data_IF_673743521158
#
_entry.id   IF_673743521158
#
_cell.length_a   1.000
_cell.length_b   1.000
_cell.length_c   1.000
_cell.angle_alpha   90.00
_cell.angle_beta   90.00
_cell.angle_gamma   90.00
#
_symmetry.space_group_name_H-M   'P 1'
#
loop_
_entity.id
_entity.type
_entity.pdbx_description
1 polymer ?
#
# COMPACT_ATOMS: atom_id res chain seq x y z
N UNK A 1 -13.39 -32.97 -0.85
CA UNK A 1 -13.25 -31.88 -0.22
C UNK A 1 -14.15 -31.51 0.24
N UNK A 2 -14.37 -30.79 2.02
CA UNK A 2 -15.44 -30.32 2.76
C UNK A 2 -15.90 -28.67 1.90
N UNK A 3 -17.19 -28.56 1.45
CA UNK A 3 -18.01 -27.36 1.45
C UNK A 3 -16.38 -25.92 1.89
N UNK A 4 -16.56 -26.16 3.07
CA UNK A 4 -15.74 -24.90 3.64
C UNK A 4 -14.08 -24.89 2.76
N UNK A 5 -13.52 -25.86 2.41
CA UNK A 5 -12.04 -26.23 1.89
C UNK A 5 -12.44 -25.68 0.24
N UNK A 6 -13.26 -26.10 -0.13
CA UNK A 6 -13.41 -25.61 -1.81
C UNK A 6 -14.20 -24.13 -1.84
N UNK A 7 -14.63 -23.47 -0.72
CA UNK A 7 -14.91 -21.83 -1.05
C UNK A 7 -13.72 -21.25 -0.83
N UNK A 8 -12.70 -21.33 -0.04
CA UNK A 8 -11.12 -21.03 0.62
C UNK A 8 -10.76 -21.35 -0.95
N UNK A 9 -10.79 -22.47 -1.58
CA UNK A 9 -9.08 -22.45 -3.06
C UNK A 9 -10.46 -21.48 -3.83
N UNK A 10 -11.38 -21.53 -3.58
CA UNK A 10 -12.48 -20.47 -4.57
C UNK A 10 -11.88 -19.22 -4.32
N UNK A 11 -11.93 -18.71 -3.08
CA UNK A 11 -11.93 -17.18 -2.67
C UNK A 11 -9.98 -16.81 -2.79
N UNK A 12 -9.17 -18.04 -2.43
CA UNK A 12 -7.61 -17.99 -2.07
C UNK A 12 -6.88 -19.14 -2.85
N UNK A 13 -6.89 -19.03 -4.18
CA UNK A 13 -6.42 -20.32 -5.08
C UNK A 13 -4.89 -20.18 -4.83
N UNK A 14 -4.58 -21.83 -4.65
CA UNK A 14 -3.31 -22.12 -4.49
C UNK A 14 -3.19 -22.77 -6.17
N UNK A 15 -1.80 -22.26 -7.08
CA UNK A 15 -1.62 -22.88 -8.54
C UNK A 15 0.06 -22.74 -8.13
N UNK A 16 0.13 -24.45 -8.96
CA UNK A 16 1.25 -24.80 -9.39
C UNK A 16 2.02 -24.08 -10.69
N UNK A 17 3.16 -23.69 -9.79
CA UNK A 17 3.72 -22.76 -11.47
C UNK A 17 3.86 -23.66 -12.27
N UNK A 18 3.36 -23.51 -13.59
CA UNK A 18 3.93 -24.86 -14.96
C UNK A 18 5.49 -24.40 -15.08
N UNK A 19 6.37 -25.24 -16.07
CA UNK A 19 7.74 -25.21 -15.87
C UNK A 19 7.70 -24.47 -17.64
N UNK A 20 6.68 -24.69 -18.57
CA UNK A 20 6.81 -25.10 -19.79
C UNK A 20 6.24 -23.71 -20.20
N UNK A 21 5.09 -23.34 -19.50
CA UNK A 21 4.71 -21.99 -20.29
C UNK A 21 4.37 -21.11 -19.24
N UNK A 22 4.15 -19.62 -19.57
CA UNK A 22 3.62 -18.76 -18.47
C UNK A 22 2.88 -19.15 -17.08
N UNK A 23 2.04 -18.61 -16.27
CA UNK A 23 0.85 -18.75 -14.60
C UNK A 23 0.01 -18.41 -15.53
N UNK A 24 -0.99 -18.82 -15.80
CA UNK A 24 -2.09 -18.08 -16.37
C UNK A 24 -2.97 -16.93 -15.61
N UNK A 25 -3.20 -15.95 -16.26
CA UNK A 25 -3.08 -14.36 -15.47
C UNK A 25 -4.62 -14.81 -14.71
N UNK A 26 -4.90 -14.31 -13.71
CA UNK A 26 -5.76 -14.11 -12.73
C UNK A 26 -7.06 -13.84 -13.28
N UNK A 27 -8.56 -14.44 -13.04
CA UNK A 27 -9.62 -14.42 -13.63
C UNK A 27 -10.37 -12.95 -13.52
N UNK A 28 -10.09 -12.90 -12.01
CA UNK A 28 -10.73 -11.20 -11.80
C UNK A 28 -9.42 -11.00 -10.53
N UNK A 29 -10.05 -9.60 -10.10
CA UNK A 29 -8.83 -9.25 -8.94
C UNK A 29 -9.66 -9.95 -7.87
N UNK A 30 -7.88 -9.84 -6.97
CA UNK A 30 -7.77 -10.29 -5.64
C UNK A 30 -6.93 -11.22 -5.54
N UNK A 31 -6.67 -12.41 -4.68
CA UNK A 31 -5.23 -12.50 -4.55
C UNK A 31 -4.75 -14.02 -4.29
N UNK A 32 -3.83 -15.29 -4.79
CA UNK A 32 -3.38 -16.62 -4.52
C UNK A 32 -2.34 -16.21 -3.97
N UNK A 33 -1.38 -18.02 -3.76
CA UNK A 33 -0.66 -18.60 -3.63
C UNK A 33 0.00 -18.97 -4.92
N UNK A 34 1.61 -18.92 -5.21
CA UNK A 34 1.81 -19.42 -6.51
C UNK A 34 3.01 -20.33 -6.01
N UNK A 35 2.99 -21.60 -6.32
CA UNK A 35 3.66 -22.56 -5.74
C UNK A 35 4.81 -23.14 -6.92
N UNK A 36 5.95 -22.17 -6.84
CA UNK A 36 7.43 -22.33 -7.93
C UNK A 36 8.34 -23.14 -7.40
N UNK A 37 9.32 -23.52 -8.20
CA UNK A 37 10.45 -24.45 -7.91
C UNK A 37 11.53 -23.55 -6.55
N UNK A 38 11.19 -22.27 -6.59
CA UNK A 38 12.06 -21.14 -5.79
C UNK A 38 11.19 -20.82 -4.49
N UNK A 39 10.28 -21.33 -4.19
CA UNK A 39 9.37 -20.69 -3.11
C UNK A 39 8.34 -20.68 -3.38
N UNK A 40 7.61 -20.29 -1.94
CA UNK A 40 6.13 -19.83 -1.96
C UNK A 40 5.93 -18.82 -2.33
N UNK A 41 5.09 -18.09 -2.98
CA UNK A 41 4.39 -16.73 -3.54
C UNK A 41 3.02 -16.29 -2.95
N UNK A 42 2.42 -15.01 -2.64
CA UNK A 42 1.73 -14.42 -2.93
C UNK A 42 1.57 -13.44 -4.34
N UNK A 43 0.81 -14.01 -5.08
CA UNK A 43 0.44 -12.73 -6.11
C UNK A 43 -0.92 -12.48 -5.35
N UNK A 44 -0.66 -10.56 -5.52
CA UNK A 44 -2.28 -9.99 -5.69
C UNK A 44 -2.16 -8.90 -6.69
N UNK A 45 -3.31 -9.33 -7.69
CA UNK A 45 -3.76 -8.41 -8.26
C UNK A 45 -5.24 -7.94 -8.26
N UNK A 46 -4.87 -6.56 -8.09
CA UNK A 46 -5.87 -5.41 -8.45
C UNK A 46 -6.16 -4.57 -9.47
N UNK A 47 -7.02 -4.01 -9.93
CA UNK A 47 -7.22 -2.63 -10.75
C UNK A 47 -5.88 -1.61 -10.67
N UNK A 48 -5.61 -1.23 -9.20
CA UNK A 48 -4.08 -0.21 -9.85
C UNK A 48 -3.00 -1.27 -9.46
N UNK A 49 -2.65 -2.35 -9.11
CA UNK A 49 -1.60 -3.17 -8.63
C UNK A 49 -1.52 -4.34 -8.70
N UNK A 50 -0.48 -5.01 -9.43
CA UNK A 50 0.07 -6.18 -9.82
C UNK A 50 1.40 -6.10 -9.14
N UNK A 51 1.28 -7.68 -7.92
CA UNK A 51 2.39 -7.53 -7.05
C UNK A 51 2.58 -9.00 -6.40
N UNK A 52 3.72 -9.60 -6.66
CA UNK A 52 4.46 -10.91 -6.68
C UNK A 52 5.72 -11.20 -5.75
N UNK A 53 5.34 -11.43 -4.49
CA UNK A 53 6.17 -12.15 -3.13
C UNK A 53 6.13 -13.02 -2.70
N UNK A 54 7.65 -12.94 -2.48
CA UNK A 54 7.89 -14.56 -1.66
C UNK A 54 7.75 -14.36 -0.49
N UNK A 55 6.75 -15.71 0.11
CA UNK A 55 6.42 -15.59 1.51
C UNK A 55 7.35 -16.18 2.26
N UNK A 56 7.68 -18.15 1.57
CA UNK A 56 8.26 -19.28 2.16
C UNK A 56 9.63 -19.51 1.16
N UNK A 57 10.50 -19.71 1.83
CA UNK A 57 11.81 -20.78 1.04
C UNK A 57 11.62 -21.91 1.53
N UNK A 58 11.87 -23.13 0.94
CA UNK A 58 11.97 -24.49 1.15
C UNK A 58 13.27 -24.74 1.66
N UNK A 59 13.49 -25.52 2.50
CA UNK A 59 14.29 -25.85 3.74
C UNK A 59 15.18 -27.15 3.40
N UNK A 60 14.43 -27.62 2.16
CA UNK A 60 15.21 -29.00 2.31
C UNK A 60 15.30 -29.41 0.88
N UNK A 61 16.54 -30.17 0.31
CA UNK A 61 17.11 -29.91 -0.93
C UNK A 61 16.28 -30.97 -1.90
N UNK A 62 14.68 -30.76 -1.74
CA UNK A 62 14.27 -31.91 -2.76
C UNK A 62 13.64 -31.05 -4.18
N UNK A 63 13.89 -31.91 -5.26
CA UNK A 63 13.80 -31.29 -6.54
C UNK A 63 11.91 -30.94 -6.28
N UNK A 64 11.74 -29.26 -6.63
CA UNK A 64 9.72 -29.14 -6.81
C UNK A 64 9.96 -29.19 -8.34
N UNK A 65 9.13 -30.23 -8.84
CA UNK A 65 9.00 -29.79 -10.40
C UNK A 65 8.11 -28.94 -10.72
N UNK A 66 7.91 -27.75 -10.35
CA UNK A 66 7.39 -26.16 -10.82
C UNK A 66 8.32 -25.29 -11.56
N UNK A 67 7.43 -24.39 -12.12
CA UNK A 67 8.19 -23.11 -12.54
C UNK A 67 9.23 -22.27 -11.89
N UNK A 68 10.03 -21.37 -11.79
CA UNK A 68 10.49 -20.25 -10.93
C UNK A 68 9.01 -19.05 -11.51
N UNK A 69 9.08 -18.68 -10.02
CA UNK A 69 8.50 -17.48 -9.99
C UNK A 69 9.40 -16.16 -9.76
N UNK A 70 8.95 -15.25 -10.40
CA UNK A 70 9.71 -13.94 -10.65
C UNK A 70 8.70 -13.30 -9.89
N UNK A 71 9.93 -12.64 -8.23
CA UNK A 71 8.73 -11.09 -8.14
C UNK A 71 8.64 -10.21 -9.02
N UNK A 72 7.85 -9.22 -8.63
CA UNK A 72 7.43 -7.85 -9.42
C UNK A 72 6.37 -7.15 -8.98
N UNK A 73 6.44 -5.61 -9.33
CA UNK A 73 5.44 -4.56 -9.03
C UNK A 73 4.85 -3.85 -10.32
N UNK A 74 3.52 -3.69 -10.14
CA UNK A 74 3.38 -3.29 -11.45
C UNK A 74 2.55 -2.41 -10.99
N UNK A 75 2.37 -1.16 -11.15
CA UNK A 75 0.87 -0.24 -10.96
C UNK A 75 0.82 0.54 -12.44
N UNK A 76 -0.76 0.05 -12.07
CA UNK A 76 -1.63 0.48 -13.10
C UNK A 76 -2.59 1.66 -13.27
N UNK A 77 -2.23 2.29 -11.97
CA UNK A 77 -2.95 3.84 -11.54
C UNK A 77 -2.02 4.76 -12.22
N UNK A 78 -0.84 4.68 -12.53
CA UNK A 78 0.18 5.37 -12.90
C UNK A 78 0.65 6.11 -11.59
N UNK A 79 0.81 7.26 -11.90
CA UNK A 79 1.66 8.37 -10.92
C UNK A 79 0.74 9.39 -10.02
N UNK A 80 0.92 9.24 -8.32
CA UNK A 80 0.13 9.66 -8.07
C UNK A 80 0.56 11.62 -8.19
N UNK A 81 -0.57 12.24 -8.55
CA UNK A 81 -0.49 13.36 -8.24
C UNK A 81 0.46 14.29 -7.38
N UNK A 82 1.50 15.19 -7.50
CA UNK A 82 2.14 16.10 -6.32
C UNK A 82 1.04 16.80 -5.61
N UNK A 83 0.27 17.39 -6.17
CA UNK A 83 -0.61 18.27 -5.31
C UNK A 83 -1.54 17.89 -4.74
N UNK A 84 -1.57 16.54 -4.53
CA UNK A 84 -2.42 15.68 -3.49
C UNK A 84 -1.69 15.21 -2.39
N UNK A 85 -0.44 15.12 -2.57
CA UNK A 85 0.32 14.71 -1.46
C UNK A 85 0.85 16.32 -1.07
N UNK A 86 1.16 17.41 -1.31
CA UNK A 86 1.12 19.13 -0.98
C UNK A 86 -0.17 19.25 -0.16
N UNK A 87 -1.25 18.90 -0.73
CA UNK A 87 -2.96 18.95 0.26
C UNK A 87 -3.07 18.80 1.53
N UNK A 88 -2.09 16.89 1.49
CA UNK A 88 -2.23 16.56 2.77
C UNK A 88 -1.64 16.86 3.36
N UNK A 89 -0.15 17.42 3.47
CA UNK A 89 0.99 18.18 4.08
C UNK A 89 0.06 19.47 4.28
N UNK A 90 -0.39 20.06 3.90
CA UNK A 90 -0.88 21.65 4.26
C UNK A 90 -1.96 21.32 5.28
N UNK A 91 -2.93 19.97 5.34
CA UNK A 91 -4.14 19.41 6.25
C UNK A 91 -2.98 19.30 7.50
N UNK A 92 -1.89 18.12 7.25
CA UNK A 92 -0.86 18.02 8.43
C UNK A 92 -0.69 19.28 9.19
N UNK A 93 0.01 20.25 8.56
CA UNK A 93 0.27 21.36 9.26
C UNK A 93 -0.93 21.66 9.90
N UNK A 94 -2.46 22.00 9.19
CA UNK A 94 -3.15 22.95 9.88
C UNK A 94 -3.13 22.26 11.54
N UNK A 95 -3.30 20.84 10.92
CA UNK A 95 -3.14 19.80 12.54
C UNK A 95 -2.71 20.00 13.54
N UNK A 96 -1.08 19.84 13.29
CA UNK A 96 -0.13 20.86 14.00
C UNK A 96 -0.34 21.30 15.53
N UNK A 97 -0.04 20.83 16.58
CA UNK A 97 0.86 19.73 16.75
C UNK A 97 0.23 17.74 16.87
N UNK A 98 -1.47 18.17 16.65
CA UNK A 98 -1.55 16.94 16.55
C UNK A 98 -1.65 16.12 15.20
N UNK A 99 -1.80 14.82 15.15
CA UNK A 99 -2.13 14.18 14.00
C UNK A 99 -2.76 13.80 13.26
N UNK A 100 -2.84 13.56 11.72
CA UNK A 100 -4.18 13.76 10.96
C UNK A 100 -4.25 12.51 9.97
N UNK A 101 -5.17 12.37 8.97
CA UNK A 101 -5.25 11.69 7.65
C UNK A 101 -5.93 11.49 6.85
N UNK A 102 -5.44 10.81 5.68
CA UNK A 102 -6.58 10.70 4.67
C UNK A 102 -5.98 9.95 3.91
N UNK A 103 -6.77 9.56 2.74
CA UNK A 103 -6.52 8.71 1.76
C UNK A 103 -6.07 9.40 0.44
N UNK A 104 -5.28 8.55 -0.46
CA UNK A 104 -5.37 8.84 -1.42
C UNK A 104 -6.26 8.00 -2.50
N UNK A 105 -7.10 8.62 -3.39
CA UNK A 105 -8.22 7.17 -4.06
C UNK A 105 -8.12 7.18 -5.52
N UNK A 106 -8.01 6.15 -5.97
CA UNK A 106 -7.72 5.67 -7.65
C UNK A 106 -9.59 5.78 -8.13
N UNK A 107 -9.56 6.35 -9.10
CA UNK A 107 -10.64 6.22 -9.67
C UNK A 107 -11.11 5.17 -10.65
N UNK A 108 -11.35 3.82 -10.79
CA UNK A 108 -11.10 3.12 -11.92
C UNK A 108 -11.34 3.29 -13.36
N UNK A 109 -12.70 4.03 -13.42
CA UNK A 109 -13.74 4.27 -14.77
C UNK A 109 -13.06 5.64 -15.40
N UNK A 110 -12.51 7.08 -14.37
CA UNK A 110 -11.62 8.13 -14.89
C UNK A 110 -10.73 8.24 -14.93
N UNK A 111 -9.64 7.36 -14.30
CA UNK A 111 -8.93 6.99 -13.82
C UNK A 111 -7.79 8.27 -13.05
N UNK A 112 -8.38 8.97 -12.56
CA UNK A 112 -8.55 10.01 -11.89
C UNK A 112 -8.44 9.63 -10.19
N UNK A 113 -7.36 10.76 -9.80
CA UNK A 113 -6.64 10.50 -8.06
C UNK A 113 -7.72 11.57 -7.48
N UNK A 114 -7.61 11.81 -6.23
CA UNK A 114 -7.84 12.28 -5.32
C UNK A 114 -7.35 12.17 -4.08
N UNK A 115 -7.75 13.17 -3.07
CA UNK A 115 -7.48 13.32 -1.75
C UNK A 115 -8.72 12.98 -0.53
N UNK A 116 -8.88 12.41 0.00
CA UNK A 116 -10.47 11.77 0.57
C UNK A 116 -9.91 12.15 2.46
N UNK A 117 -9.84 13.15 2.74
CA UNK A 117 -9.63 13.43 4.34
C UNK A 117 -10.36 12.02 5.42
N UNK A 118 -9.84 11.79 5.86
CA UNK A 118 -10.71 10.86 7.39
C UNK A 118 -11.35 11.28 8.44
N UNK A 119 -12.60 10.86 8.67
CA UNK A 119 -13.22 12.01 9.91
C UNK A 119 -12.50 11.43 11.30
N UNK A 120 -11.80 12.44 11.96
CA UNK A 120 -11.03 11.85 13.27
C UNK A 120 -12.53 11.37 14.32
N UNK A 121 -12.09 10.92 14.64
CA UNK A 121 -12.61 10.13 15.70
C UNK A 121 -12.08 10.67 17.56
N UNK A 122 -10.45 10.54 17.63
CA UNK A 122 -9.89 10.97 18.19
C UNK A 122 -8.22 11.29 17.87
N UNK A 123 -7.76 12.28 18.37
CA UNK A 123 -5.95 12.47 18.20
C UNK A 123 -5.62 13.08 19.28
N UNK A 124 -3.98 12.85 19.50
CA UNK A 124 -3.19 13.42 19.99
C UNK A 124 -2.34 13.95 19.35
N UNK A 125 -0.71 13.67 20.08
CA UNK A 125 0.54 13.76 18.94
C UNK A 125 1.29 12.91 18.46
N UNK A 126 1.04 11.55 19.10
CA UNK A 126 1.77 10.19 18.88
C UNK A 126 0.14 8.93 18.48
N UNK A 127 -1.14 9.28 18.49
CA UNK A 127 -1.47 8.29 17.90
C UNK A 127 -3.24 9.59 16.77
N UNK A 128 -3.76 8.85 16.29
CA UNK A 128 -4.95 8.77 15.65
C UNK A 128 -5.82 7.95 15.32
N UNK A 129 -7.30 8.24 15.60
CA UNK A 129 -8.45 7.18 15.65
C UNK A 129 -8.95 7.86 14.70
N UNK A 130 -9.79 7.22 13.77
CA UNK A 130 -10.64 8.01 12.53
C UNK A 130 -11.31 6.66 11.84
N UNK A 131 -13.25 7.33 11.60
CA UNK A 131 -13.33 6.91 10.38
C UNK A 131 -12.87 7.20 9.09
N UNK A 132 -12.96 5.66 8.23
CA UNK A 132 -12.36 5.69 6.87
C UNK A 132 -12.81 6.54 5.69
N UNK A 133 -12.41 7.35 4.67
CA UNK A 133 -13.06 7.80 3.60
C UNK A 133 -14.30 6.76 3.23
N UNK A 134 -15.80 7.59 2.82
CA UNK A 134 -16.63 6.94 2.16
C UNK A 134 -15.73 6.84 0.85
N UNK A 135 -16.06 5.88 -0.16
CA UNK A 135 -15.42 5.47 -0.95
C UNK A 135 -16.51 5.44 -2.34
N UNK A 136 -16.94 5.76 -3.63
CA UNK A 136 -17.69 4.88 -4.54
C UNK A 136 -17.53 3.50 -4.75
N UNK A 137 -18.09 3.12 -5.54
CA UNK A 137 -17.87 1.73 -5.87
C UNK A 137 -17.01 1.28 -7.00
N UNK A 138 -16.32 2.60 -7.80
CA UNK A 138 -15.08 2.85 -8.74
C UNK A 138 -13.84 3.21 -7.76
N UNK A 139 -13.98 3.65 -6.71
CA UNK A 139 -12.63 4.33 -6.19
C UNK A 139 -12.11 2.79 -5.23
N UNK A 140 -10.72 3.15 -5.24
CA UNK A 140 -10.10 2.23 -4.68
C UNK A 140 -9.16 2.84 -4.06
N UNK A 141 -8.65 2.64 -2.47
CA UNK A 141 -7.32 3.29 -1.76
C UNK A 141 -6.00 2.53 -2.09
N UNK A 142 -5.24 3.48 -2.28
CA UNK A 142 -3.94 3.68 -3.49
C UNK A 142 -3.28 3.87 -1.86
N UNK A 143 -3.19 5.48 -0.97
CA UNK A 143 -2.02 5.50 -0.28
C UNK A 143 -3.15 5.77 0.86
N UNK A 144 -2.92 5.23 2.04
CA UNK A 144 -3.10 5.82 3.23
C UNK A 144 -2.17 6.83 4.12
N UNK A 145 -2.39 8.08 4.58
CA UNK A 145 -1.29 9.19 4.90
C UNK A 145 -1.79 9.33 6.26
N UNK A 146 -1.24 9.69 7.34
CA UNK A 146 -1.28 10.14 8.59
C UNK A 146 -0.19 10.43 8.62
N UNK A 147 -0.27 11.62 9.93
CA UNK A 147 0.69 12.48 10.03
C UNK A 147 1.59 12.20 11.69
N UNK A 148 2.99 12.49 11.92
CA UNK A 148 3.26 12.53 13.06
C UNK A 148 3.68 13.75 13.75
N UNK A 149 3.04 15.13 13.43
CA UNK A 149 2.72 15.99 14.26
C UNK A 149 4.45 16.40 14.41
N UNK A 150 5.40 17.07 15.20
CA UNK A 150 6.29 17.49 15.96
C UNK A 150 7.39 16.10 15.46
N UNK A 151 7.06 14.53 15.27
CA UNK A 151 8.65 13.73 15.20
C UNK A 151 8.42 13.34 13.79
N UNK A 152 9.79 13.07 13.50
CA UNK A 152 9.73 12.56 11.89
C UNK A 152 9.22 11.87 11.71
N UNK A 153 8.63 11.38 10.24
CA UNK A 153 8.47 10.42 9.19
C UNK A 153 9.16 9.10 9.53
N UNK A 154 8.52 7.98 9.97
CA UNK A 154 8.72 6.55 10.32
C UNK A 154 7.36 5.72 10.11
N UNK A 155 7.40 4.43 10.39
CA UNK A 155 6.54 3.41 10.59
C UNK A 155 7.02 2.82 11.37
N UNK A 156 6.08 2.65 12.84
CA UNK A 156 5.97 1.80 14.22
C UNK A 156 5.82 0.37 13.70
N UNK A 157 5.55 -0.18 15.07
CA UNK A 157 5.38 -1.48 15.41
C UNK A 157 3.41 -1.73 15.27
N UNK A 158 2.80 -0.32 15.77
CA UNK A 158 1.31 -0.47 15.82
C UNK A 158 1.41 -0.10 14.10
N UNK A 159 1.88 0.66 13.17
CA UNK A 159 1.50 0.46 12.06
C UNK A 159 1.61 -0.64 10.91
N UNK A 160 2.21 -1.48 11.91
CA UNK A 160 2.51 -2.71 10.97
C UNK A 160 1.73 -4.27 11.41
N UNK A 161 1.15 -3.69 12.57
CA UNK A 161 -0.03 -4.11 13.19
C UNK A 161 -1.24 -3.51 12.56
N UNK A 162 -1.44 -2.91 12.36
CA UNK A 162 -2.66 -2.07 11.35
C UNK A 162 -2.79 -2.42 9.89
N UNK A 163 -1.18 -2.31 9.38
CA UNK A 163 -1.05 -2.75 8.03
C UNK A 163 -1.08 -4.16 7.10
N UNK A 164 -0.61 -5.31 8.60
CA UNK A 164 -0.61 -6.90 8.47
C UNK A 164 -1.54 -7.26 7.53
N UNK A 165 -2.60 -6.27 7.12
CA UNK A 165 -3.74 -7.55 6.18
C UNK A 165 -3.96 -6.86 5.36
N UNK A 166 -3.51 -5.59 4.85
CA UNK A 166 -3.94 -4.46 3.86
C UNK A 166 -2.59 -4.79 2.50
N UNK A 167 -3.23 -4.22 1.54
CA UNK A 167 -2.60 -3.99 0.67
C UNK A 167 -3.02 -2.70 -0.12
N UNK A 168 -1.78 -1.32 0.03
CA UNK A 168 -1.73 -0.04 -0.04
C UNK A 168 -0.37 0.15 -0.12
N UNK A 169 -0.34 1.34 -0.38
CA UNK A 169 0.96 2.29 0.39
C UNK A 169 0.60 2.88 1.32
N UNK A 170 1.46 2.86 1.80
CA UNK A 170 1.33 3.48 3.33
C UNK A 170 2.33 4.94 3.66
N UNK A 171 1.92 6.12 3.98
CA UNK A 171 2.70 7.27 3.75
C UNK A 171 2.45 8.26 4.54
N UNK A 172 3.62 8.52 5.52
CA UNK A 172 3.83 9.13 6.72
C UNK A 172 4.51 10.90 6.34
N UNK A 173 3.83 11.51 6.92
CA UNK A 173 4.55 13.00 7.10
C UNK A 173 4.66 13.54 9.00
N UNK A 174 6.13 13.70 8.85
CA UNK A 174 6.85 14.11 9.75
C UNK A 174 7.11 15.55 9.95
N UNK A 175 7.45 15.82 11.30
CA UNK A 175 7.93 17.19 11.36
C UNK A 175 7.59 18.20 10.55
N UNK A 176 5.84 17.96 10.58
CA UNK A 176 5.04 18.83 9.59
C UNK A 176 5.64 20.29 9.80
N UNK A 177 5.32 21.01 10.74
CA UNK A 177 5.62 22.18 11.30
C UNK A 177 6.93 22.86 9.90
N UNK A 178 7.99 21.85 9.78
CA UNK A 178 8.78 22.35 9.23
C UNK A 178 8.85 22.80 7.16
N UNK A 179 9.54 23.86 6.88
CA UNK A 179 9.37 24.24 5.84
C UNK A 179 9.87 22.94 4.75
N UNK A 180 10.22 22.14 4.83
CA UNK A 180 10.83 20.93 4.58
C UNK A 180 10.08 19.62 5.50
N UNK A 181 9.07 18.67 5.54
CA UNK A 181 8.26 17.81 6.06
C UNK A 181 9.26 16.56 5.80
N UNK A 182 9.84 15.60 6.98
CA UNK A 182 10.19 14.23 6.68
C UNK A 182 9.02 13.24 5.82
N UNK A 183 9.18 12.29 5.18
CA UNK A 183 8.45 11.71 4.29
C UNK A 183 8.54 10.34 4.58
N UNK A 184 7.67 9.37 4.98
CA UNK A 184 7.96 7.93 4.69
C UNK A 184 7.30 7.23 3.58
N UNK A 185 7.58 6.33 3.09
CA UNK A 185 6.44 5.64 2.04
C UNK A 185 7.37 4.44 2.14
N UNK A 186 5.51 3.32 2.15
CA UNK A 186 5.95 2.15 2.14
C UNK A 186 4.68 1.24 0.77
N UNK A 187 5.24 -0.03 0.83
CA UNK A 187 4.04 -0.55 0.02
C UNK A 187 4.30 -2.37 1.37
N UNK A 188 2.69 -2.09 1.16
CA UNK A 188 2.58 -3.24 2.19
C UNK A 188 1.94 -4.27 1.50
N UNK A 189 2.09 -5.25 1.47
CA UNK A 189 1.52 -6.41 0.72
C UNK A 189 1.55 -7.52 1.22
N UNK A 190 -0.06 -7.62 2.42
CA UNK A 190 -0.61 -8.67 3.44
C UNK A 190 0.56 -9.51 4.14
N UNK A 191 1.43 -8.32 5.26
CA UNK A 191 2.19 -8.07 6.26
C UNK A 191 3.77 -8.37 5.61
N UNK A 192 3.69 -8.23 4.32
CA UNK A 192 5.53 -8.12 3.24
C UNK A 192 5.53 -6.26 3.78
N UNK A 193 6.42 -5.95 4.35
CA UNK A 193 6.65 -4.17 4.14
C UNK A 193 7.82 -3.90 3.70
N UNK A 194 7.67 -3.27 2.60
CA UNK A 194 8.86 -2.58 1.74
C UNK A 194 8.78 -1.22 1.92
N UNK A 195 9.60 -0.59 2.50
CA UNK A 195 10.10 0.71 2.45
C UNK A 195 10.43 1.37 1.46
N UNK A 196 10.52 2.19 0.77
CA UNK A 196 10.62 2.81 -0.32
C UNK A 196 12.02 4.17 0.18
N UNK A 197 12.98 3.84 -0.63
CA UNK A 197 14.17 4.02 -0.34
C UNK A 197 14.28 5.71 0.00
N UNK A 198 13.45 6.35 -1.49
CA UNK A 198 13.80 7.71 -1.47
C UNK A 198 12.32 7.80 -2.38
N UNK A 199 11.27 9.03 -1.91
CA UNK A 199 9.85 9.24 -2.16
C UNK A 199 10.20 9.86 -3.38
N UNK A 200 9.23 10.48 -4.21
CA UNK A 200 9.04 10.89 -5.19
C UNK A 200 9.51 12.84 -5.15
N UNK A 201 10.61 13.08 -6.16
CA UNK A 201 11.07 14.33 -5.85
C UNK A 201 10.20 15.43 -6.13
N UNK A 202 9.51 15.80 -6.86
CA UNK A 202 8.01 15.83 -7.10
C UNK A 202 7.30 16.49 -6.17
N UNK A 203 7.03 15.12 -4.74
CA UNK A 203 6.15 15.42 -3.63
C UNK A 203 6.90 15.99 -2.56
N UNK A 204 8.19 16.04 -2.73
CA UNK A 204 8.66 17.06 -1.91
C UNK A 204 8.76 18.25 -2.43
N UNK A 205 8.81 18.84 -3.49
CA UNK A 205 8.65 20.05 -4.10
C UNK A 205 7.27 20.75 -3.75
N UNK A 206 6.03 19.77 -3.97
CA UNK A 206 4.72 20.08 -3.44
C UNK A 206 4.65 20.31 -1.88
N UNK A 207 5.02 19.55 -1.11
CA UNK A 207 5.19 19.71 -0.04
C UNK A 207 5.55 20.64 0.63
N UNK A 208 6.64 21.38 0.03
CA UNK A 208 7.28 22.89 0.56
C UNK A 208 6.92 24.04 1.41
N UNK A 209 6.86 24.67 1.81
CA UNK A 209 6.06 25.99 2.31
C UNK A 209 6.37 26.68 1.20
N UNK A 210 5.86 27.24 0.12
CA UNK A 210 5.35 28.69 -0.50
C UNK A 210 6.36 29.64 -0.25
N UNK A 211 7.69 29.99 -0.35
CA UNK A 211 7.86 31.39 0.78
C UNK A 211 6.35 32.51 -0.25
N UNK A 212 5.97 33.02 1.34
CA UNK A 212 5.28 34.28 0.59
C UNK A 212 6.31 35.29 0.03
N UNK A 213 5.88 35.42 -1.27
CA UNK A 213 6.56 36.72 -2.22
C UNK A 213 5.75 37.97 -1.40
#
# INVERSE_FOLDING_TARGET
MNAGDLALQRSFPTVMVPRREPVAPMAAAGERLLIGENGVYIEIDLPWLSVVRRVAHYSVPTAIPYGQVVESTVLRCGSVPPHLIGEFVETARAAHPLETGAWVVWNVQTQQFRLAPVKVLAQDTGSLKYERPALSPDELRVIDCHSHGAHPAFFSSTDNEDDRHETKFAFVVGNCASPVPSMALRLCAKGIFEDVERVPSSWYTAARLKEVA
#
